data_IF_826326239763
#
_entry.id   IF_826326239763
#
_cell.length_a   1.000
_cell.length_b   1.000
_cell.length_c   1.000
_cell.angle_alpha   90.00
_cell.angle_beta   90.00
_cell.angle_gamma   90.00
#
_symmetry.space_group_name_H-M   'P 1'
#
loop_
_entity.id
_entity.type
_entity.pdbx_description
1 polymer ?
#
# COMPACT_ATOMS: atom_id res chain seq x y z
N UNK A 1 14.83 15.55 27.22
CA UNK A 1 14.46 14.16 26.65
C UNK A 1 13.26 14.42 25.68
N UNK A 2 14.08 14.82 24.17
CA UNK A 2 12.88 15.00 22.38
C UNK A 2 12.01 14.54 22.59
N UNK A 3 10.40 15.19 22.89
CA UNK A 3 9.56 14.27 22.26
C UNK A 3 9.34 14.02 20.79
N UNK A 4 10.33 14.11 20.08
CA UNK A 4 10.57 13.96 18.64
C UNK A 4 10.89 12.42 18.79
N UNK A 5 12.11 11.96 19.78
CA UNK A 5 12.09 10.42 19.72
C UNK A 5 11.36 9.89 20.12
N UNK A 6 10.28 10.11 20.49
CA UNK A 6 9.05 9.22 20.65
C UNK A 6 8.15 8.99 19.72
N UNK A 7 8.16 9.92 18.85
CA UNK A 7 7.49 9.48 17.88
C UNK A 7 8.19 8.44 16.33
N UNK A 8 9.89 8.55 17.12
CA UNK A 8 10.30 8.25 15.55
C UNK A 8 10.84 6.72 15.98
N UNK A 9 10.36 5.89 17.15
CA UNK A 9 10.80 4.72 17.31
C UNK A 9 9.39 3.39 18.13
N UNK A 10 8.16 3.84 18.06
CA UNK A 10 7.16 3.24 18.53
C UNK A 10 6.37 2.22 16.97
N UNK A 11 7.18 1.02 16.99
CA UNK A 11 6.69 -0.04 15.99
C UNK A 11 5.40 -0.13 16.05
N UNK A 12 4.26 0.87 15.69
CA UNK A 12 3.02 1.14 16.21
C UNK A 12 2.09 0.57 14.67
N UNK A 13 1.33 -1.01 15.25
CA UNK A 13 0.70 -1.04 14.11
C UNK A 13 0.02 -0.21 13.67
N UNK A 14 0.18 -0.19 12.10
CA UNK A 14 -1.08 0.84 10.84
C UNK A 14 -1.47 -0.17 10.12
N UNK A 15 -2.72 0.25 9.25
CA UNK A 15 -2.89 0.52 7.90
C UNK A 15 -2.78 1.72 7.44
N UNK A 16 -2.09 1.78 6.21
CA UNK A 16 -1.96 2.74 5.22
C UNK A 16 -2.42 2.71 3.82
N UNK A 17 -2.78 3.91 3.31
CA UNK A 17 -3.21 4.03 1.90
C UNK A 17 -2.35 5.13 1.56
N UNK A 18 -1.78 4.80 0.28
CA UNK A 18 -1.24 5.41 -0.86
C UNK A 18 -1.80 5.32 -2.27
N UNK A 19 -1.89 6.46 -2.80
CA UNK A 19 -2.21 6.59 -4.10
C UNK A 19 -0.77 6.67 -5.03
N UNK A 20 -1.44 5.92 -6.19
CA UNK A 20 -0.31 5.48 -7.26
C UNK A 20 -0.73 6.41 -8.59
N UNK A 21 -0.11 6.33 -9.38
CA UNK A 21 -0.17 7.09 -10.52
C UNK A 21 -0.85 6.48 -11.64
N UNK A 22 -1.67 6.83 -12.07
CA UNK A 22 -2.27 5.82 -13.18
C UNK A 22 -1.91 6.07 -14.14
N UNK A 23 -1.41 5.17 -15.01
CA UNK A 23 -0.77 5.25 -16.29
C UNK A 23 -2.11 5.55 -17.29
N UNK A 24 -2.21 6.73 -18.49
CA UNK A 24 -2.89 6.57 -18.89
C UNK A 24 -2.28 5.68 -20.62
N UNK A 25 -1.42 4.96 -20.68
CA UNK A 25 -0.67 4.14 -21.97
C UNK A 25 -0.22 3.16 -21.15
N UNK A 26 -0.08 2.09 -22.25
CA UNK A 26 0.48 0.73 -21.56
C UNK A 26 2.15 1.17 -21.67
N UNK A 27 2.74 1.99 -22.21
CA UNK A 27 3.92 2.31 -22.45
C UNK A 27 4.56 2.83 -21.09
N UNK A 28 3.51 3.78 -20.29
CA UNK A 28 3.76 4.01 -18.72
C UNK A 28 3.67 3.37 -17.53
N UNK A 29 3.42 1.87 -17.39
CA UNK A 29 3.71 0.63 -16.49
C UNK A 29 4.98 0.26 -16.94
N UNK A 30 5.45 0.47 -15.65
CA UNK A 30 6.67 0.02 -14.78
C UNK A 30 6.96 -1.73 -15.24
N UNK A 31 7.91 -2.37 -15.61
CA UNK A 31 8.22 -3.59 -16.05
C UNK A 31 8.82 -3.96 -14.32
N UNK A 32 8.20 -5.36 -13.62
CA UNK A 32 7.60 -6.65 -15.02
C UNK A 32 6.85 -7.31 -14.44
N UNK A 33 6.10 -7.25 -15.69
CA UNK A 33 4.42 -8.08 -15.49
C UNK A 33 4.18 -9.40 -14.92
N UNK A 34 5.32 -9.67 -14.53
CA UNK A 34 5.32 -11.43 -14.08
C UNK A 34 4.32 -11.43 -12.63
N UNK A 35 3.02 -12.01 -12.56
CA UNK A 35 1.91 -12.23 -11.95
C UNK A 35 0.47 -11.91 -11.68
N UNK A 36 -0.38 -12.28 -11.20
CA UNK A 36 -1.51 -12.08 -11.78
C UNK A 36 -2.22 -10.88 -10.92
N UNK A 37 -1.43 -9.91 -10.71
CA UNK A 37 -1.78 -8.90 -9.55
C UNK A 37 -1.12 -7.48 -10.39
N UNK A 38 -2.03 -7.08 -11.90
CA UNK A 38 -3.04 -5.98 -11.77
C UNK A 38 -3.81 -6.54 -13.13
N UNK A 39 -4.65 -6.55 -13.39
CA UNK A 39 -5.51 -6.51 -14.81
C UNK A 39 -4.68 -5.10 -15.28
N UNK A 40 -4.08 -4.97 -16.53
CA UNK A 40 -3.19 -3.63 -16.91
C UNK A 40 -4.62 -3.10 -17.67
N UNK A 41 -5.53 -3.61 -17.22
CA UNK A 41 -6.96 -2.68 -18.03
C UNK A 41 -7.79 -2.23 -16.79
N UNK A 42 -7.90 -2.75 -15.64
CA UNK A 42 -8.08 -2.32 -14.52
C UNK A 42 -7.37 -1.05 -14.28
N UNK A 43 -6.08 -1.13 -14.19
CA UNK A 43 -4.74 0.10 -14.25
C UNK A 43 -4.89 1.41 -14.90
N UNK A 44 -5.33 0.39 -16.11
CA UNK A 44 -6.01 1.77 -17.67
C UNK A 44 -7.23 2.64 -17.88
N UNK A 45 -8.14 1.90 -17.06
CA UNK A 45 -9.53 2.45 -16.62
C UNK A 45 -9.94 3.70 -15.36
N UNK A 46 -9.16 3.18 -14.47
CA UNK A 46 -9.50 3.88 -13.25
C UNK A 46 -9.19 5.09 -13.16
N UNK A 47 -10.00 6.07 -12.49
CA UNK A 47 -9.91 7.51 -12.16
C UNK A 47 -8.53 7.22 -11.40
N UNK A 48 -8.44 6.75 -9.96
CA UNK A 48 -7.57 6.54 -8.83
C UNK A 48 -6.64 4.98 -8.59
N UNK A 49 -5.68 5.06 -8.52
CA UNK A 49 -5.08 3.73 -8.46
C UNK A 49 -4.67 3.76 -6.81
N UNK A 50 -4.86 3.23 -5.57
CA UNK A 50 -4.74 2.79 -4.05
C UNK A 50 -4.05 2.19 -4.34
N UNK A 51 -3.46 1.47 -3.38
CA UNK A 51 -2.45 0.50 -2.12
C UNK A 51 -2.56 0.47 -0.66
N UNK A 52 -3.39 -0.77 -0.82
CA UNK A 52 -3.70 -0.52 0.90
C UNK A 52 -3.27 -1.88 1.52
N UNK A 53 -2.39 -1.34 2.57
CA UNK A 53 -1.36 -2.24 3.24
C UNK A 53 -1.26 -2.07 5.02
N UNK A 54 -0.49 -2.92 5.97
CA UNK A 54 -0.24 -2.58 6.99
C UNK A 54 1.20 -2.84 7.54
N UNK A 55 1.54 -2.32 8.45
CA UNK A 55 3.02 -2.14 8.57
C UNK A 55 2.97 -2.08 10.37
N UNK A 56 4.21 -2.38 10.90
CA UNK A 56 4.70 -1.96 12.13
C UNK A 56 5.51 -0.75 11.73
N UNK A 57 6.56 -0.20 10.68
CA UNK A 57 7.88 0.20 10.23
C UNK A 57 6.87 1.32 8.97
N UNK A 58 5.96 2.10 9.55
CA UNK A 58 5.54 2.87 8.30
C UNK A 58 6.98 3.42 7.37
N UNK A 59 7.35 3.90 8.05
CA UNK A 59 8.71 4.85 6.89
C UNK A 59 9.64 3.75 6.33
N UNK A 60 10.14 2.83 6.95
CA UNK A 60 10.50 2.20 6.07
C UNK A 60 9.70 1.65 5.16
N UNK A 61 8.82 1.42 5.16
CA UNK A 61 7.87 0.47 3.82
C UNK A 61 7.77 1.31 3.28
N UNK A 62 6.97 2.72 3.21
CA UNK A 62 7.12 3.96 2.26
C UNK A 62 8.09 4.54 1.41
N UNK A 63 9.34 3.96 2.57
CA UNK A 63 10.76 4.44 1.33
C UNK A 63 11.25 3.30 0.65
N UNK A 64 10.42 1.58 0.82
CA UNK A 64 10.70 0.70 0.01
C UNK A 64 9.68 0.88 -1.27
N UNK A 65 8.37 1.04 -1.02
CA UNK A 65 7.72 1.63 -2.63
C UNK A 65 7.53 3.02 -3.17
N UNK A 66 8.72 3.37 -2.02
CA UNK A 66 8.82 4.95 -3.28
C UNK A 66 10.16 4.41 -4.29
N UNK A 67 11.21 3.65 -3.36
CA UNK A 67 12.17 3.37 -4.43
C UNK A 67 12.30 2.11 -5.15
N UNK A 68 11.12 1.70 -4.91
CA UNK A 68 10.43 0.17 -5.89
C UNK A 68 11.98 -1.04 -5.45
N UNK A 69 12.12 -0.87 -4.05
CA UNK A 69 12.92 -1.71 -3.55
C UNK A 69 12.47 -3.23 -3.88
N UNK A 70 13.37 -4.68 -3.69
CA UNK A 70 12.69 -6.23 -3.95
C UNK A 70 11.49 -6.31 -2.57
N UNK A 71 12.10 -5.38 -1.50
CA UNK A 71 10.89 -5.62 -0.58
C UNK A 71 9.41 -4.99 -0.76
N UNK A 72 9.32 -3.75 -1.80
CA UNK A 72 8.43 -3.29 -2.22
C UNK A 72 7.41 -4.37 -2.69
N UNK A 73 6.17 -3.73 -2.63
CA UNK A 73 5.16 -5.02 -3.40
C UNK A 73 4.65 -4.81 -5.01
N UNK A 74 4.72 -5.54 -5.51
CA UNK A 74 4.48 -5.61 -6.93
C UNK A 74 3.85 -4.40 -7.61
N UNK A 75 2.85 -4.30 -7.00
CA UNK A 75 1.63 -3.15 -7.48
C UNK A 75 2.20 -1.80 -7.58
N UNK A 76 2.85 -1.30 -6.42
CA UNK A 76 3.81 -0.31 -6.28
C UNK A 76 4.98 0.45 -6.99
N UNK A 77 5.96 -1.12 -7.35
CA UNK A 77 6.71 -1.14 -8.87
C UNK A 77 6.29 -1.17 -10.00
N UNK A 78 5.19 -1.38 -10.52
CA UNK A 78 4.21 -1.55 -11.35
C UNK A 78 3.39 0.64 -11.51
N UNK A 79 3.10 0.45 -10.92
CA UNK A 79 2.60 1.87 -10.42
C UNK A 79 2.88 2.87 -9.29
N UNK A 80 3.76 3.59 -9.50
CA UNK A 80 4.47 4.54 -8.54
C UNK A 80 3.72 5.13 -7.61
N UNK A 81 3.77 4.99 -5.78
CA UNK A 81 3.39 5.69 -5.55
C UNK A 81 3.91 7.25 -5.96
N UNK A 82 2.23 8.36 -5.56
CA UNK A 82 2.38 9.33 -5.39
C UNK A 82 2.20 10.31 -4.49
N UNK A 83 1.60 9.36 -3.44
CA UNK A 83 0.96 10.61 -2.07
C UNK A 83 0.72 8.95 -0.95
N UNK A 84 0.95 9.88 0.10
CA UNK A 84 0.22 9.04 1.28
C UNK A 84 -0.89 9.53 1.69
N UNK A 85 -1.76 9.35 1.81
CA UNK A 85 -3.34 9.13 1.45
C UNK A 85 -4.02 9.46 3.01
N UNK A 86 -3.95 8.31 3.83
CA UNK A 86 -4.38 8.06 5.11
C UNK A 86 -3.12 7.25 5.71
N UNK A 87 -3.36 7.03 7.15
CA UNK A 87 -2.64 6.96 8.13
C UNK A 87 -3.85 6.06 9.18
N UNK A 88 -4.15 4.92 9.36
CA UNK A 88 -4.94 5.04 10.69
C UNK A 88 -3.96 3.87 11.34
N UNK A 89 -3.77 4.28 12.51
CA UNK A 89 -2.72 3.16 13.76
C UNK A 89 -3.68 2.45 14.82
N UNK A 90 -3.54 1.52 14.81
CA UNK A 90 -3.93 0.33 16.02
C UNK A 90 -3.14 -0.06 17.64
N UNK A 91 -3.66 -0.89 18.00
CA UNK A 91 -3.24 -1.15 19.01
C UNK A 91 -2.98 -2.54 18.99
N UNK A 92 -2.68 -3.22 17.93
CA UNK A 92 -2.26 -4.74 17.53
C UNK A 92 -1.72 -5.03 16.45
N UNK A 93 -1.00 -5.84 15.81
CA UNK A 93 -1.07 -6.11 14.41
C UNK A 93 -1.82 -6.84 14.32
N UNK A 94 -2.00 -7.60 15.18
CA UNK A 94 -3.68 -8.65 14.23
C UNK A 94 -4.81 -7.43 14.23
N UNK A 95 -5.17 -6.48 14.75
CA UNK A 95 -6.15 -5.51 14.71
C UNK A 95 -5.46 -4.54 13.62
N UNK A 96 -4.63 -4.38 12.53
CA UNK A 96 -4.12 -3.64 11.66
C UNK A 96 -4.37 -4.70 10.58
N UNK A 97 -3.81 -5.93 10.90
CA UNK A 97 -4.43 -7.02 9.71
C UNK A 97 -5.85 -6.85 9.20
N UNK A 98 -6.15 -7.44 10.42
CA UNK A 98 -8.01 -7.26 10.47
C UNK A 98 -8.81 -6.14 9.67
N UNK A 99 -8.33 -5.36 10.33
CA UNK A 99 -8.49 -4.08 9.38
C UNK A 99 -8.23 -3.22 8.31
N UNK A 100 -6.89 -4.08 7.26
CA UNK A 100 -6.50 -3.42 5.82
C UNK A 100 -7.57 -3.94 5.10
N UNK A 101 -8.04 -5.44 5.17
CA UNK A 101 -9.63 -5.50 4.32
C UNK A 101 -10.45 -5.06 4.55
N UNK A 102 -10.65 -4.57 5.59
CA UNK A 102 -11.88 -3.29 6.19
C UNK A 102 -11.78 -2.11 5.20
N UNK A 103 -10.18 -1.44 5.49
CA UNK A 103 -10.21 -0.15 4.37
C UNK A 103 -9.97 -0.71 3.19
N UNK A 104 -9.47 -1.53 2.87
CA UNK A 104 -9.57 -1.93 1.61
C UNK A 104 -11.16 -1.94 0.39
N UNK A 105 -12.09 -2.49 1.05
CA UNK A 105 -13.03 -2.42 0.88
C UNK A 105 -14.11 -1.02 0.59
N UNK A 106 -13.90 -0.14 2.04
CA UNK A 106 -14.06 0.99 2.41
C UNK A 106 -14.05 1.89 0.89
N UNK A 107 -12.76 2.33 1.01
CA UNK A 107 -11.94 2.62 -0.35
C UNK A 107 -12.68 2.52 -1.43
N UNK A 108 -13.33 0.87 -2.09
CA UNK A 108 -13.36 0.44 -3.03
C UNK A 108 -15.34 0.78 -3.41
N UNK A 109 -15.95 1.20 -1.98
CA UNK A 109 -16.92 1.54 -2.13
C UNK A 109 -17.17 3.09 -2.09
N UNK A 110 -16.29 4.06 -1.60
CA UNK A 110 -16.55 5.14 -2.12
C UNK A 110 -16.03 5.84 -3.33
N UNK A 111 -14.69 4.76 -3.99
CA UNK A 111 -14.74 5.31 -5.53
C UNK A 111 -15.94 4.92 -6.34
N UNK A 112 -16.87 3.90 -5.97
CA UNK A 112 -17.88 4.06 -6.54
C UNK A 112 -17.99 3.02 -7.99
N UNK A 113 -17.20 2.32 -8.28
CA UNK A 113 -16.31 1.55 -8.91
C UNK A 113 -15.33 2.06 -10.00
N UNK A 114 -14.83 3.69 -9.85
CA UNK A 114 -14.06 4.50 -10.67
C UNK A 114 -12.86 4.22 -10.51
N UNK A 115 -12.56 4.07 -8.62
CA UNK A 115 -11.50 3.70 -8.12
C UNK A 115 -10.96 2.09 -8.28
N UNK A 116 -9.36 2.02 -8.56
CA UNK A 116 -9.16 0.63 -7.82
C UNK A 116 -7.88 0.29 -7.14
N UNK A 117 -8.45 -0.54 -5.75
CA UNK A 117 -7.75 -0.76 -4.71
C UNK A 117 -7.26 -1.86 -4.63
N UNK A 118 -6.03 -2.03 -4.51
CA UNK A 118 -5.10 -3.03 -4.49
C UNK A 118 -4.62 -3.20 -2.95
N UNK A 119 -5.15 -4.13 -2.61
CA UNK A 119 -4.75 -4.61 -1.47
C UNK A 119 -3.45 -5.90 -0.87
N UNK A 120 -3.03 -5.57 -0.18
CA UNK A 120 -1.80 -6.10 0.36
C UNK A 120 -2.29 -7.86 0.84
N UNK A 121 -2.67 -8.50 -0.32
CA UNK A 121 -3.12 -10.48 0.09
C UNK A 121 -2.21 -10.81 0.84
N UNK A 122 -2.30 -11.25 2.67
CA UNK A 122 -1.17 -10.94 3.31
C UNK A 122 -1.45 -12.51 3.82
N UNK A 123 -1.40 -12.86 2.89
CA UNK A 123 -2.08 -15.03 2.82
C UNK A 123 -0.51 -15.69 3.57
N UNK A 124 0.50 -15.21 2.53
CA UNK A 124 1.74 -16.23 3.72
C UNK A 124 2.96 -14.76 3.31
N UNK A 125 3.40 -14.55 4.49
CA UNK A 125 4.60 -13.92 5.19
C UNK A 125 4.73 -13.12 6.39
N UNK A 126 5.27 -13.78 7.07
CA UNK A 126 5.35 -13.13 8.45
C UNK A 126 6.97 -12.10 8.27
N UNK A 127 7.50 -12.15 7.14
CA UNK A 127 8.82 -11.87 6.64
C UNK A 127 8.89 -10.04 6.98
N UNK A 128 7.35 -9.48 6.71
CA UNK A 128 7.35 -7.71 6.60
C UNK A 128 6.76 -7.79 7.83
N UNK A 129 6.98 -8.18 8.93
CA UNK A 129 6.69 -7.70 10.11
C UNK A 129 8.11 -7.93 11.15
N UNK A 130 9.12 -7.72 10.64
CA UNK A 130 10.47 -7.91 11.28
C UNK A 130 10.39 -6.96 12.73
N UNK A 131 10.62 -7.39 13.41
CA UNK A 131 11.70 -6.87 15.04
C UNK A 131 13.10 -6.36 14.57
#
# INVERSE_FOLDING_TARGET
>A
MDKIRYLVDRLRPCVYIIECKCPNKISNIEQPHEGPMVRVGEGLTSKRLFYVGSSIRIIERLYEHNRGLTGAAKFTQQYRPIELVELRWYNSKEQAREQESIVAEEYRENGNGSWHVYQHHNQYQDFNWRD
#
